data_IF_759872069437
#
_entry.id   IF_759872069437
#
_cell.length_a   1.000
_cell.length_b   1.000
_cell.length_c   1.000
_cell.angle_alpha   90.00
_cell.angle_beta   90.00
_cell.angle_gamma   90.00
#
_symmetry.space_group_name_H-M   'P 1'
#
loop_
_entity.id
_entity.type
_entity.pdbx_description
1 polymer ?
#
# COMPACT_ATOMS: atom_id res chain seq x y z
N UNK A 1 -20.48 -10.09 21.46
CA UNK A 1 -20.39 -9.17 22.36
C UNK A 1 -20.01 -8.10 21.38
N UNK A 2 -20.55 -6.92 20.40
CA UNK A 2 -19.99 -6.33 19.54
C UNK A 2 -19.65 -5.40 20.23
N UNK A 3 -18.21 -4.66 20.01
CA UNK A 3 -17.68 -3.62 20.47
C UNK A 3 -16.77 -3.14 19.18
N UNK A 4 -17.17 -1.55 19.32
CA UNK A 4 -17.17 -0.12 18.34
C UNK A 4 -15.20 -0.84 17.63
N UNK A 5 -15.20 -1.07 16.61
CA UNK A 5 -14.43 -1.79 16.17
C UNK A 5 -13.23 0.13 15.32
N UNK A 6 -14.23 0.70 14.73
CA UNK A 6 -13.34 1.93 14.69
C UNK A 6 -12.65 2.82 15.49
N UNK A 7 -12.89 2.64 17.03
CA UNK A 7 -12.11 3.67 18.33
C UNK A 7 -10.80 2.62 18.22
N UNK A 8 -10.71 1.34 17.34
CA UNK A 8 -9.77 1.08 18.06
C UNK A 8 -8.49 1.14 17.11
N UNK A 9 -8.80 0.99 15.72
CA UNK A 9 -7.71 1.32 14.54
C UNK A 9 -7.04 2.65 14.91
N UNK A 10 -7.72 3.97 14.82
CA UNK A 10 -7.15 5.11 15.48
C UNK A 10 -6.29 4.92 16.40
N UNK A 11 -6.38 4.20 17.34
CA UNK A 11 -6.37 4.25 18.99
C UNK A 11 -4.50 3.55 18.50
N UNK A 12 -5.13 2.04 17.31
CA UNK A 12 -3.82 1.76 17.64
C UNK A 12 -2.69 2.20 16.36
N UNK A 13 -3.17 2.91 14.96
CA UNK A 13 -2.12 4.07 14.61
C UNK A 13 -1.81 5.09 15.66
N UNK A 14 -2.57 5.61 16.49
CA UNK A 14 -1.62 6.26 17.63
C UNK A 14 -1.10 5.85 18.07
N UNK A 15 -1.13 4.67 18.56
CA UNK A 15 0.44 3.78 19.32
C UNK A 15 1.29 3.21 18.69
N UNK A 16 1.40 2.91 17.29
CA UNK A 16 2.19 3.10 16.27
C UNK A 16 3.30 3.99 16.22
N UNK A 17 2.30 4.69 15.59
CA UNK A 17 3.11 6.12 14.59
C UNK A 17 3.16 7.24 15.36
N UNK A 18 2.10 7.65 16.53
CA UNK A 18 2.03 8.36 17.02
C UNK A 18 0.53 9.27 16.73
N UNK A 19 0.05 9.22 15.42
CA UNK A 19 -1.15 9.64 14.32
C UNK A 19 -2.23 8.93 14.48
N UNK A 20 -3.54 9.74 14.08
CA UNK A 20 -4.50 8.78 13.35
C UNK A 20 -4.50 8.71 12.21
N UNK A 21 -4.77 7.69 11.18
CA UNK A 21 -4.97 7.29 9.67
C UNK A 21 -6.65 7.62 9.33
N UNK A 22 -7.08 8.34 8.22
CA UNK A 22 -8.32 8.33 8.00
C UNK A 22 -8.08 7.60 6.49
N UNK A 23 -9.30 7.16 6.21
CA UNK A 23 -9.31 6.46 5.06
C UNK A 23 -8.91 7.02 3.66
N UNK A 24 -8.12 5.82 3.00
CA UNK A 24 -7.38 6.14 1.52
C UNK A 24 -5.86 6.79 2.09
N UNK A 25 -5.43 7.16 3.49
CA UNK A 25 -4.08 7.68 4.00
C UNK A 25 -3.14 6.22 4.62
N UNK A 26 -1.81 7.07 3.96
CA UNK A 26 -0.79 6.07 4.50
C UNK A 26 0.14 7.13 5.57
N UNK A 27 0.64 6.09 6.60
CA UNK A 27 1.57 7.41 7.52
C UNK A 27 2.79 6.67 7.75
N UNK A 28 3.87 7.13 8.34
CA UNK A 28 5.42 6.71 8.49
C UNK A 28 6.30 6.65 7.28
N UNK A 29 7.48 5.94 7.33
CA UNK A 29 8.43 5.94 6.15
C UNK A 29 8.51 4.92 5.68
N UNK A 30 9.81 4.89 5.13
CA UNK A 30 11.03 3.34 4.30
C UNK A 30 10.69 2.16 5.47
N UNK A 31 10.77 1.86 6.68
CA UNK A 31 10.93 1.09 7.00
C UNK A 31 9.69 0.73 7.92
N UNK A 32 9.10 1.32 8.21
CA UNK A 32 7.43 0.94 8.94
C UNK A 32 6.35 2.19 8.63
N UNK A 33 5.43 1.27 7.98
CA UNK A 33 4.13 2.41 7.21
C UNK A 33 2.94 1.61 7.92
N UNK A 34 2.43 2.52 7.82
CA UNK A 34 1.17 2.23 8.19
C UNK A 34 -0.26 2.64 6.66
N UNK A 35 -1.30 1.47 6.16
CA UNK A 35 -1.63 1.97 5.42
C UNK A 35 -3.10 1.63 5.27
N UNK A 36 -3.92 2.45 5.73
CA UNK A 36 -5.58 2.51 5.98
C UNK A 36 -6.65 2.99 4.34
N UNK A 37 -6.59 1.45 4.06
CA UNK A 37 -7.61 1.29 2.55
C UNK A 37 -8.98 0.64 2.54
N UNK A 38 -9.72 0.67 4.27
CA UNK A 38 -10.42 -0.08 4.56
C UNK A 38 -10.92 0.31 5.76
N UNK A 39 -12.47 0.29 6.21
CA UNK A 39 -13.12 1.11 7.35
C UNK A 39 -12.72 0.32 8.67
N UNK A 40 -12.60 -0.97 8.70
CA UNK A 40 -11.96 -1.70 9.42
C UNK A 40 -10.95 -2.85 9.88
N UNK A 41 -9.78 -2.41 8.73
CA UNK A 41 -8.66 -2.47 8.49
C UNK A 41 -7.53 -1.84 8.15
N UNK A 42 -5.89 -1.98 8.86
CA UNK A 42 -4.89 -0.94 8.79
C UNK A 42 -3.83 -2.06 8.22
N UNK A 43 -3.24 -1.77 6.99
CA UNK A 43 -1.62 -2.53 6.85
C UNK A 43 -0.64 -1.77 7.82
N UNK A 44 0.15 -3.27 8.35
CA UNK A 44 1.46 -2.52 9.14
C UNK A 44 2.14 -3.08 7.79
N UNK A 45 3.16 -2.26 7.21
CA UNK A 45 4.44 -2.63 6.98
C UNK A 45 5.84 -2.69 7.75
N UNK A 46 6.44 -3.57 7.87
CA UNK A 46 7.79 -3.21 8.60
C UNK A 46 8.87 -4.16 6.99
N UNK A 47 9.70 -3.04 6.88
CA UNK A 47 10.54 -2.82 5.82
C UNK A 47 11.84 -3.63 6.58
N UNK A 48 12.90 -4.37 6.43
CA UNK A 48 13.98 -4.73 6.67
C UNK A 48 14.36 -3.88 8.40
N UNK A 49 13.29 -4.57 9.23
CA UNK A 49 12.97 -4.25 10.65
C UNK A 49 12.26 -4.97 10.61
N UNK A 50 12.31 -5.52 12.39
CA UNK A 50 11.76 -6.12 13.32
C UNK A 50 9.99 -5.30 13.25
N UNK A 51 8.98 -5.73 13.69
CA UNK A 51 7.90 -5.13 13.90
C UNK A 51 8.36 -4.77 15.07
N UNK A 52 7.37 -3.11 15.40
CA UNK A 52 8.25 -2.71 16.87
C UNK A 52 7.36 -3.15 18.05
N UNK A 53 7.22 -2.66 19.20
CA UNK A 53 6.71 -3.58 20.00
C UNK A 53 5.20 -2.70 20.21
N UNK A 54 4.28 -3.92 19.96
CA UNK A 54 3.06 -3.43 20.24
C UNK A 54 2.13 -3.24 21.27
N UNK A 55 1.00 -2.35 22.19
CA UNK A 55 0.62 -2.49 22.79
C UNK A 55 0.07 -3.93 23.13
N UNK A 56 -0.21 -4.26 24.15
CA UNK A 56 -1.04 -5.76 24.41
C UNK A 56 -2.63 -6.15 24.20
N UNK A 57 -2.80 -4.84 24.37
CA UNK A 57 -4.16 -4.58 23.97
C UNK A 57 -5.04 -4.84 23.30
N UNK A 58 -3.42 -4.78 21.58
CA UNK A 58 -4.25 -4.78 20.22
C UNK A 58 -3.42 -6.06 19.99
N UNK A 59 -3.02 -7.04 20.66
CA UNK A 59 -1.80 -8.38 20.21
C UNK A 59 -3.00 -9.00 19.49
N UNK A 60 -4.05 -9.06 19.95
CA UNK A 60 -5.35 -10.06 19.64
C UNK A 60 -5.95 -9.60 18.43
N UNK A 61 -5.93 -8.41 17.89
CA UNK A 61 -6.56 -8.01 16.59
C UNK A 61 -5.34 -8.13 15.46
N UNK A 62 -4.21 -8.46 15.47
CA UNK A 62 -3.23 -8.52 14.71
C UNK A 62 -2.60 -9.38 14.24
N UNK A 63 -2.69 -10.10 12.74
CA UNK A 63 -2.65 -10.91 11.91
C UNK A 63 -1.03 -10.41 11.18
N UNK A 64 -0.26 -11.81 11.57
CA UNK A 64 1.21 -11.63 10.53
C UNK A 64 0.19 -11.86 9.05
N UNK A 65 0.54 -11.52 8.22
CA UNK A 65 0.32 -12.13 6.56
C UNK A 65 1.36 -11.42 5.85
N UNK A 66 2.87 -11.21 5.98
CA UNK A 66 3.80 -11.28 5.40
C UNK A 66 3.82 -12.38 3.98
N UNK A 67 3.81 -13.81 4.35
CA UNK A 67 3.66 -14.44 3.29
C UNK A 67 2.40 -14.16 2.54
N UNK A 68 1.56 -14.08 2.78
CA UNK A 68 -0.01 -13.66 1.94
C UNK A 68 0.34 -12.76 0.95
N UNK A 69 1.36 -11.42 0.77
CA UNK A 69 1.57 -10.75 -0.20
C UNK A 69 3.41 -10.64 -0.45
N UNK A 70 3.27 -10.13 -1.83
CA UNK A 70 4.52 -9.70 -2.52
C UNK A 70 4.51 -7.62 -2.58
N UNK A 71 5.70 -6.93 -2.25
CA UNK A 71 6.15 -6.05 -2.40
C UNK A 71 7.25 -6.33 -3.76
N UNK A 72 6.86 -5.48 -4.71
CA UNK A 72 7.70 -4.98 -5.77
C UNK A 72 8.22 -3.96 -6.05
N UNK A 73 8.67 -2.92 -6.50
CA UNK A 73 9.37 -1.53 -6.78
C UNK A 73 9.45 -1.60 -8.37
N UNK A 74 8.77 -0.59 -8.36
CA UNK A 74 8.37 -0.09 -9.79
C UNK A 74 9.10 1.33 -9.96
N UNK A 75 11.00 1.78 -10.14
CA UNK A 75 11.57 2.55 -9.92
C UNK A 75 11.75 3.43 -11.71
N UNK A 76 11.83 4.45 -11.46
CA UNK A 76 11.97 5.72 -12.45
C UNK A 76 11.20 7.13 -13.19
N UNK A 77 11.67 8.10 -12.98
CA UNK A 77 11.30 9.21 -13.36
C UNK A 77 9.86 9.43 -13.93
N UNK A 78 9.53 8.51 -14.55
CA UNK A 78 8.03 8.46 -15.22
C UNK A 78 6.93 7.03 -14.60
N UNK A 79 7.44 6.38 -13.41
CA UNK A 79 6.86 5.47 -13.07
C UNK A 79 5.41 5.87 -12.47
N UNK A 80 5.22 6.85 -12.20
CA UNK A 80 3.84 6.89 -11.37
C UNK A 80 2.83 7.46 -12.87
N UNK A 81 3.56 8.06 -14.28
CA UNK A 81 3.10 8.61 -15.02
C UNK A 81 2.56 7.22 -16.28
N UNK A 82 3.47 6.68 -16.25
CA UNK A 82 3.47 5.18 -16.68
C UNK A 82 2.21 4.25 -15.74
N UNK A 83 2.05 4.03 -14.95
CA UNK A 83 1.07 3.78 -14.07
C UNK A 83 -0.22 4.04 -14.39
N UNK A 84 -0.36 4.94 -14.07
CA UNK A 84 -1.36 5.92 -14.52
C UNK A 84 -2.22 6.06 -15.93
N UNK A 85 -1.43 5.63 -16.84
CA UNK A 85 -1.77 5.40 -18.16
C UNK A 85 -2.92 3.89 -18.37
N UNK A 86 -2.90 3.13 -17.20
CA UNK A 86 -3.54 2.34 -17.28
C UNK A 86 -4.13 1.48 -15.62
N UNK A 87 -4.54 3.10 -14.99
CA UNK A 87 -5.10 2.93 -13.88
C UNK A 87 -6.36 3.69 -14.43
N UNK A 88 -7.34 3.45 -14.06
CA UNK A 88 -8.80 4.20 -13.97
C UNK A 88 -9.14 4.77 -13.14
N UNK A 89 -8.29 5.03 -11.69
CA UNK A 89 -8.25 5.23 -10.91
C UNK A 89 -7.75 7.31 -11.05
N UNK A 90 -6.88 7.26 -11.76
CA UNK A 90 -6.13 8.39 -12.32
C UNK A 90 -5.28 8.83 -11.08
N UNK A 91 -4.29 8.14 -11.07
CA UNK A 91 -2.75 8.25 -9.95
C UNK A 91 -2.23 9.52 -9.53
N UNK A 92 -2.35 10.51 -11.07
CA UNK A 92 -2.10 11.89 -11.02
C UNK A 92 -2.94 13.16 -10.22
N UNK A 93 -4.25 12.46 -10.09
CA UNK A 93 -5.03 13.61 -9.87
C UNK A 93 -4.86 13.95 -8.34
N UNK A 94 -4.80 15.11 -8.02
CA UNK A 94 -4.18 16.25 -7.14
C UNK A 94 -4.72 15.53 -5.58
N UNK A 95 -5.46 15.09 -5.21
CA UNK A 95 -6.05 13.87 -4.07
C UNK A 95 -4.98 12.60 -3.68
N UNK A 96 -5.05 11.59 -5.08
CA UNK A 96 -4.19 10.85 -4.93
C UNK A 96 -2.81 11.03 -4.98
N UNK A 97 -2.30 12.03 -5.26
CA UNK A 97 -0.79 12.44 -5.61
C UNK A 97 -0.60 13.09 -3.70
N UNK A 98 -1.56 13.60 -3.31
CA UNK A 98 -1.52 13.97 -1.91
C UNK A 98 -1.71 13.42 -0.87
N UNK A 99 -2.53 12.14 -0.56
CA UNK A 99 -2.70 10.60 0.11
C UNK A 99 -1.49 9.89 -0.41
N UNK A 100 -0.74 10.20 -1.43
CA UNK A 100 0.42 9.42 -1.85
C UNK A 100 0.82 7.54 -1.92
N UNK A 101 -0.67 7.25 -1.98
CA UNK A 101 -1.52 6.08 -2.14
C UNK A 101 -2.89 5.54 -2.36
N UNK A 102 -2.62 4.51 -2.95
CA UNK A 102 -4.12 4.07 -3.46
C UNK A 102 -4.37 2.43 -3.65
N UNK A 103 -5.84 2.11 -3.43
CA UNK A 103 -5.94 0.80 -3.53
C UNK A 103 -6.51 0.31 -4.60
N UNK A 104 -6.46 0.17 -5.76
CA UNK A 104 -6.86 0.02 -7.41
C UNK A 104 -6.92 -1.42 -8.20
N UNK A 105 -7.46 -1.35 -8.96
CA UNK A 105 -7.23 -2.82 -10.23
C UNK A 105 -6.10 -2.05 -11.31
N UNK A 106 -5.03 -2.59 -11.38
CA UNK A 106 -4.03 -2.50 -12.41
C UNK A 106 -4.49 -3.66 -13.41
N UNK A 107 -5.15 -3.58 -14.28
CA UNK A 107 -5.96 -4.76 -15.28
C UNK A 107 -6.76 -5.74 -14.38
N UNK A 108 -6.58 -6.36 -14.40
CA UNK A 108 -7.10 -7.51 -13.31
C UNK A 108 -6.56 -8.18 -11.85
N UNK A 109 -5.85 -7.14 -11.51
CA UNK A 109 -4.64 -7.41 -10.75
C UNK A 109 -5.04 -5.88 -9.27
N UNK A 110 -5.76 -6.76 -8.26
CA UNK A 110 -6.03 -5.79 -7.34
C UNK A 110 -4.55 -5.69 -6.58
N UNK A 111 -4.43 -4.18 -6.48
CA UNK A 111 -3.05 -3.52 -5.87
C UNK A 111 -3.00 -2.96 -4.95
N UNK A 112 -2.52 -2.47 -3.77
CA UNK A 112 -1.90 -1.57 -3.41
C UNK A 112 -0.79 -0.73 -3.41
N UNK A 113 -1.24 0.39 -3.68
CA UNK A 113 0.30 1.40 -4.24
C UNK A 113 0.65 2.37 -2.91
N UNK A 114 2.16 2.87 -3.31
CA UNK A 114 1.95 3.53 -2.18
C UNK A 114 3.56 4.26 -2.52
N UNK A 115 3.78 5.64 -2.60
CA UNK A 115 5.16 6.42 -2.53
C UNK A 115 5.70 7.36 -2.27
N UNK A 116 6.63 7.13 -1.18
CA UNK A 116 7.52 8.75 -0.73
C UNK A 116 7.65 9.51 -1.67
N UNK A 117 8.58 8.92 -3.18
CA UNK A 117 9.00 9.75 -4.22
C UNK A 117 8.28 9.68 -5.52
N UNK A 118 7.71 9.91 -6.01
CA UNK A 118 7.17 9.59 -7.80
C UNK A 118 7.77 8.83 -8.53
N UNK A 119 8.59 9.23 -8.79
CA UNK A 119 10.27 8.07 -8.82
C UNK A 119 10.50 6.19 -8.56
N UNK A 120 9.52 6.13 -7.41
CA UNK A 120 9.99 5.17 -6.61
C UNK A 120 8.41 4.59 -6.30
N UNK A 121 7.86 3.58 -6.69
CA UNK A 121 6.16 3.23 -6.78
C UNK A 121 6.71 1.66 -5.56
N UNK A 122 5.95 1.72 -4.19
CA UNK A 122 5.56 0.18 -4.00
C UNK A 122 4.34 -0.09 -4.50
N UNK A 123 4.48 -1.28 -4.97
CA UNK A 123 3.38 -2.49 -5.75
C UNK A 123 3.20 -3.43 -4.49
N UNK A 124 2.24 -3.75 -3.83
CA UNK A 124 1.95 -4.65 -3.34
C UNK A 124 0.93 -5.52 -3.72
N UNK A 125 0.90 -6.81 -3.75
CA UNK A 125 -0.68 -7.75 -4.55
C UNK A 125 -0.17 -9.42 -3.73
N UNK A 126 -0.96 -9.73 -3.74
CA UNK A 126 -1.44 -11.21 -3.08
C UNK A 126 -0.38 -11.97 -4.15
N UNK A 127 0.48 -12.96 -3.19
CA UNK A 127 1.52 -13.80 -3.29
C UNK A 127 1.32 -14.91 -4.61
N UNK A 128 0.14 -15.37 -4.24
CA UNK A 128 -0.17 -16.39 -5.83
C UNK A 128 -0.33 -15.52 -7.25
N UNK A 129 -0.43 -14.38 -6.99
CA UNK A 129 -0.62 -12.97 -8.22
C UNK A 129 0.45 -13.00 -8.41
N UNK A 130 1.84 -12.47 -8.13
CA UNK A 130 2.58 -11.95 -8.26
C UNK A 130 3.78 -12.38 -9.12
N UNK A 131 3.77 -13.23 -9.64
CA UNK A 131 4.44 -13.74 -11.24
C UNK A 131 4.20 -13.23 -12.46
N UNK A 132 2.40 -13.64 -12.61
CA UNK A 132 1.82 -13.07 -13.44
C UNK A 132 1.34 -11.66 -13.42
N UNK A 133 1.32 -11.05 -12.61
CA UNK A 133 1.43 -9.24 -12.29
C UNK A 133 2.51 -8.97 -12.85
N UNK A 134 3.82 -9.09 -12.23
CA UNK A 134 5.18 -9.02 -12.48
C UNK A 134 5.38 -9.11 -14.43
N UNK A 135 4.82 -9.98 -15.12
CA UNK A 135 5.18 -10.60 -16.50
C UNK A 135 3.75 -9.53 -17.24
N UNK A 136 2.63 -9.58 -16.36
CA UNK A 136 1.76 -8.04 -17.20
C UNK A 136 2.61 -6.85 -17.44
N UNK A 137 3.45 -6.30 -16.31
CA UNK A 137 3.94 -4.86 -15.88
C UNK A 137 5.41 -5.15 -16.68
N UNK A 138 5.82 -6.45 -17.63
CA UNK A 138 6.91 -6.38 -18.22
C UNK A 138 6.08 -6.10 -19.72
N UNK A 139 5.56 -6.67 -19.87
CA UNK A 139 4.27 -6.40 -21.37
C UNK A 139 3.93 -4.91 -21.06
N UNK A 140 3.66 -4.59 -20.14
CA UNK A 140 3.50 -2.52 -20.41
C UNK A 140 4.76 -1.88 -20.61
N UNK A 141 5.53 -2.24 -20.36
CA UNK A 141 6.95 -1.58 -20.04
C UNK A 141 7.35 -1.82 -21.74
N UNK A 142 7.14 -3.07 -22.17
CA UNK A 142 7.52 -2.76 -23.60
C UNK A 142 7.05 -2.45 -24.31
N UNK A 143 5.62 -2.00 -24.00
CA UNK A 143 4.48 -0.88 -25.27
C UNK A 143 4.58 0.35 -25.14
N UNK A 144 5.61 1.01 -24.02
CA UNK A 144 5.64 2.23 -23.45
C UNK A 144 6.55 2.58 -24.32
N UNK A 145 8.01 1.56 -24.60
CA UNK A 145 9.28 1.67 -25.00
C UNK A 145 8.99 2.11 -26.96
N UNK A 146 8.24 1.78 -27.05
CA UNK A 146 7.79 1.96 -28.64
C UNK A 146 7.99 3.20 -28.98
N UNK A 147 8.26 4.55 -28.56
CA UNK A 147 7.67 5.58 -28.91
C UNK A 147 9.21 6.43 -28.82
#
# INVERSE_FOLDING_TARGET
VQTNSENDISGFCCSVLGESLELGEMSGGDTLRLIRHWPHKVYLIADGIPLPKIESRYAGLITDISDAFCKLCLAGERSIAFLDQYCLLGLTQENILTMKTAKTMLGHYPVVIWWDDEAELSLLVERSLSQSFRDYLSVLAQRGSIE
#
